data_IF_823390163167
#
_entry.id   IF_823390163167
#
_cell.length_a   1.000
_cell.length_b   1.000
_cell.length_c   1.000
_cell.angle_alpha   90.00
_cell.angle_beta   90.00
_cell.angle_gamma   90.00
#
_symmetry.space_group_name_H-M   'P 1'
#
loop_
_entity.id
_entity.type
_entity.pdbx_description
1 polymer ?
#
# COMPACT_ATOMS: atom_id res chain seq x y z
N UNK A 1 -0.23 -10.74 3.42
CA UNK A 1 -1.29 -11.38 2.92
C UNK A 1 -2.97 -10.80 3.21
N UNK A 2 -3.34 -10.03 4.07
CA UNK A 2 -3.96 -9.20 4.18
C UNK A 2 -4.05 -8.43 3.47
N UNK A 3 -3.06 -7.60 2.87
CA UNK A 3 -3.21 -6.63 1.97
C UNK A 3 -3.97 -6.86 0.26
N UNK A 4 -4.19 -7.70 -0.18
CA UNK A 4 -4.77 -8.24 -0.87
C UNK A 4 -6.06 -8.31 -0.64
N UNK A 5 -6.74 -8.77 0.55
CA UNK A 5 -8.11 -9.24 0.75
C UNK A 5 -8.91 -8.20 0.52
N UNK A 6 -8.02 -6.95 1.11
CA UNK A 6 -8.65 -5.52 1.61
C UNK A 6 -8.97 -4.76 -0.32
N UNK A 7 -8.23 -4.98 -1.11
CA UNK A 7 -8.00 -5.04 -2.29
C UNK A 7 -9.23 -5.37 -2.61
N UNK A 8 -9.49 -6.96 -2.91
CA UNK A 8 -10.41 -7.66 -3.84
C UNK A 8 -12.08 -7.33 -2.68
N UNK A 9 -11.90 -6.82 -1.78
CA UNK A 9 -12.98 -6.67 -1.07
C UNK A 9 -13.80 -5.07 -1.69
N UNK A 10 -13.05 -4.31 -1.88
CA UNK A 10 -13.29 -2.79 -2.29
C UNK A 10 -13.26 -2.88 -3.58
N UNK A 11 -12.57 -3.88 -4.45
CA UNK A 11 -13.32 -3.84 -5.58
C UNK A 11 -14.78 -4.59 -5.65
N UNK A 12 -14.95 -5.72 -4.99
CA UNK A 12 -16.30 -6.35 -5.39
C UNK A 12 -17.55 -5.36 -4.82
N UNK A 13 -17.28 -4.42 -3.86
CA UNK A 13 -18.51 -3.47 -3.42
C UNK A 13 -18.27 -2.64 -4.41
N UNK A 14 -17.52 -2.33 -5.73
CA UNK A 14 -17.46 -1.52 -6.86
C UNK A 14 -18.09 -2.07 -8.00
N UNK A 15 -18.07 -3.65 -8.14
CA UNK A 15 -18.29 -4.58 -8.80
C UNK A 15 -20.11 -4.59 -9.07
N UNK A 16 -20.23 -4.94 -7.69
CA UNK A 16 -21.90 -4.94 -7.31
C UNK A 16 -22.97 -3.94 -7.31
N UNK A 17 -22.11 -2.77 -6.62
CA UNK A 17 -22.85 -1.69 -7.33
C UNK A 17 -23.04 -1.09 -8.55
N UNK A 18 -22.28 -1.14 -9.41
CA UNK A 18 -22.05 -1.51 -11.01
C UNK A 18 -23.40 -2.10 -11.44
N UNK A 19 -23.26 -3.42 -10.93
CA UNK A 19 -24.18 -4.35 -11.29
C UNK A 19 -25.69 -3.95 -11.05
N UNK A 20 -25.91 -3.18 -9.56
CA UNK A 20 -27.11 -2.71 -9.18
C UNK A 20 -27.44 -1.57 -9.99
N UNK A 21 -27.03 -0.50 -10.39
CA UNK A 21 -26.97 0.38 -11.34
C UNK A 21 -27.56 0.10 -12.50
N UNK A 22 -26.48 -1.02 -12.89
CA UNK A 22 -27.10 -1.54 -14.39
C UNK A 22 -28.97 -2.28 -14.62
N UNK A 23 -28.63 -2.96 -12.95
CA UNK A 23 -30.49 -3.25 -13.38
C UNK A 23 -30.96 -2.28 -12.85
N UNK A 24 -30.77 -1.50 -12.04
CA UNK A 24 -31.58 0.00 -11.97
C UNK A 24 -31.79 0.69 -13.45
N UNK A 25 -30.94 0.69 -13.68
CA UNK A 25 -31.00 1.12 -15.35
C UNK A 25 -31.80 0.64 -16.59
N UNK A 26 -31.69 -0.39 -16.61
CA UNK A 26 -32.57 -2.06 -17.70
C UNK A 26 -34.47 -1.62 -17.30
N UNK A 27 -34.45 -1.69 -16.07
CA UNK A 27 -35.70 -2.06 -15.06
C UNK A 27 -36.43 -0.64 -15.39
N UNK A 28 -35.78 0.64 -15.31
CA UNK A 28 -35.89 1.78 -15.28
C UNK A 28 -35.80 2.67 -16.25
N UNK A 29 -35.93 1.99 -17.39
CA UNK A 29 -36.02 2.91 -19.01
C UNK A 29 -37.46 3.54 -19.64
N UNK A 30 -38.15 3.78 -18.20
CA UNK A 30 -39.27 4.80 -18.23
C UNK A 30 -39.12 6.01 -18.52
N UNK A 31 -39.63 7.00 -19.87
CA UNK A 31 -39.37 8.12 -19.95
C UNK A 31 -39.48 9.17 -18.82
N UNK A 32 -38.93 9.92 -18.38
CA UNK A 32 -39.90 11.05 -17.42
C UNK A 32 -39.57 12.26 -17.98
N UNK A 33 -40.19 13.22 -18.03
CA UNK A 33 -40.31 14.52 -18.77
C UNK A 33 -39.94 15.56 -17.59
N UNK A 34 -38.70 15.83 -17.89
CA UNK A 34 -37.59 16.46 -17.53
C UNK A 34 -37.88 18.33 -18.21
N UNK A 35 -38.02 19.27 -17.41
CA UNK A 35 -38.72 20.52 -17.66
C UNK A 35 -37.15 21.52 -17.17
N UNK A 36 -36.59 22.06 -18.25
CA UNK A 36 -35.43 22.60 -18.02
C UNK A 36 -36.02 24.28 -17.99
N UNK A 37 -36.27 24.78 -17.53
CA UNK A 37 -37.13 26.30 -17.42
C UNK A 37 -35.78 27.06 -16.78
N UNK A 38 -35.64 28.27 -17.28
CA UNK A 38 -36.14 28.66 -19.24
C UNK A 38 -35.41 27.67 -20.19
N UNK A 39 -33.90 27.79 -20.24
CA UNK A 39 -33.46 28.03 -21.12
C UNK A 39 -33.38 26.61 -21.86
N UNK A 40 -34.05 25.78 -21.70
CA UNK A 40 -34.03 24.41 -22.55
C UNK A 40 -35.30 23.98 -23.03
N UNK A 41 -36.57 24.12 -22.54
CA UNK A 41 -37.44 23.09 -22.17
C UNK A 41 -38.01 22.08 -21.86
N UNK A 42 -38.97 21.00 -21.76
CA UNK A 42 -39.34 19.96 -21.50
C UNK A 42 -38.36 18.89 -22.28
N UNK A 43 -38.24 17.94 -22.10
CA UNK A 43 -37.45 16.50 -22.69
C UNK A 43 -37.92 15.24 -21.79
N UNK A 44 -38.83 14.69 -22.33
CA UNK A 44 -38.58 12.94 -22.02
C UNK A 44 -36.92 12.33 -22.53
N UNK A 45 -36.93 12.28 -21.07
CA UNK A 45 -35.27 11.20 -20.83
C UNK A 45 -36.04 10.09 -19.85
N UNK A 46 -35.17 9.45 -20.35
CA UNK A 46 -35.04 7.92 -18.97
C UNK A 46 -34.55 8.52 -18.16
N UNK A 47 -34.82 7.84 -16.53
CA UNK A 47 -34.37 8.42 -15.51
C UNK A 47 -32.87 8.02 -15.09
N UNK A 48 -32.37 6.62 -15.84
CA UNK A 48 -31.10 6.51 -15.69
C UNK A 48 -30.12 7.61 -16.44
N UNK A 49 -30.53 7.89 -17.12
CA UNK A 49 -29.48 9.09 -17.88
C UNK A 49 -28.87 10.19 -17.13
N UNK A 50 -30.28 10.36 -16.19
CA UNK A 50 -30.01 11.69 -15.60
C UNK A 50 -29.03 11.40 -14.08
N UNK A 51 -29.73 9.85 -13.43
CA UNK A 51 -28.71 9.57 -12.86
C UNK A 51 -27.32 9.10 -13.36
N UNK A 52 -26.82 8.61 -14.06
CA UNK A 52 -25.55 8.33 -14.47
C UNK A 52 -24.80 9.72 -15.02
N UNK A 53 -25.50 10.64 -15.48
CA UNK A 53 -24.95 12.14 -15.65
C UNK A 53 -24.54 12.98 -14.59
N UNK A 54 -25.51 12.53 -13.79
CA UNK A 54 -25.43 12.88 -12.28
C UNK A 54 -24.00 12.71 -11.43
N UNK A 55 -23.86 11.28 -11.07
CA UNK A 55 -23.08 10.09 -10.79
C UNK A 55 -21.48 11.04 -11.37
N UNK A 56 -21.54 11.21 -12.89
CA UNK A 56 -20.75 11.11 -14.09
C UNK A 56 -20.32 12.81 -13.53
N UNK A 57 -20.92 13.40 -13.72
CA UNK A 57 -20.48 14.85 -12.93
C UNK A 57 -19.73 14.89 -11.43
N UNK A 58 -20.64 14.42 -10.27
CA UNK A 58 -20.21 13.82 -9.03
C UNK A 58 -18.32 13.36 -9.16
N UNK A 59 -18.31 12.64 -10.27
CA UNK A 59 -17.27 11.94 -10.07
C UNK A 59 -15.91 13.02 -10.85
N UNK A 60 -16.55 13.44 -11.45
CA UNK A 60 -15.51 14.34 -12.21
C UNK A 60 -15.16 15.39 -11.33
N UNK A 61 -15.89 15.93 -10.71
CA UNK A 61 -16.05 17.06 -9.69
C UNK A 61 -15.08 16.38 -8.32
N UNK A 62 -15.52 15.03 -8.00
CA UNK A 62 -14.51 14.55 -6.73
C UNK A 62 -13.40 14.46 -7.56
N UNK A 63 -13.05 14.40 -8.43
CA UNK A 63 -11.67 13.83 -9.19
C UNK A 63 -11.28 14.80 -9.00
N UNK A 64 -11.66 16.30 -9.83
CA UNK A 64 -10.81 17.41 -9.64
C UNK A 64 -10.68 18.26 -8.60
N UNK A 65 -11.36 18.09 -6.99
CA UNK A 65 -11.28 18.58 -5.70
C UNK A 65 -9.97 17.76 -5.29
N UNK A 66 -10.49 16.39 -5.86
CA UNK A 66 -9.25 15.15 -4.89
C UNK A 66 -8.01 16.03 -5.91
N UNK A 67 -7.57 16.09 -6.88
CA UNK A 67 -6.69 16.19 -7.71
C UNK A 67 -6.13 17.74 -6.89
N UNK A 68 -7.07 18.79 -6.87
CA UNK A 68 -6.46 20.31 -5.91
C UNK A 68 -5.89 19.81 -4.37
N UNK A 69 -6.70 18.56 -3.77
CA UNK A 69 -6.18 18.50 -2.32
C UNK A 69 -5.28 17.57 -2.47
N UNK A 70 -4.89 16.73 -3.58
CA UNK A 70 -3.35 16.00 -3.86
C UNK A 70 -2.25 16.84 -4.24
N UNK A 71 -2.70 18.33 -4.59
CA UNK A 71 -1.47 18.24 -4.81
C UNK A 71 -0.65 19.35 -3.47
N UNK A 72 -1.69 19.80 -2.39
CA UNK A 72 -1.33 19.91 -0.97
C UNK A 72 -0.70 18.62 -0.38
N UNK A 73 -1.31 17.27 -0.20
CA UNK A 73 -0.98 16.17 0.13
C UNK A 73 0.13 15.26 0.06
N UNK A 74 0.69 15.93 -1.65
CA UNK A 74 1.89 15.04 -2.28
C UNK A 74 3.06 14.84 -1.85
N UNK A 75 3.12 16.19 -0.85
CA UNK A 75 4.44 16.40 -0.03
C UNK A 75 4.19 15.03 1.23
N UNK A 76 3.33 15.03 1.74
CA UNK A 76 3.27 14.00 2.84
C UNK A 76 3.39 12.50 2.57
N UNK A 77 2.66 11.88 1.84
CA UNK A 77 2.73 10.43 1.46
C UNK A 77 3.76 10.13 0.93
N UNK A 78 4.69 10.37 0.29
CA UNK A 78 5.90 9.89 -0.67
C UNK A 78 7.14 10.06 0.22
N UNK A 79 7.12 11.49 1.34
CA UNK A 79 7.68 11.60 2.61
C UNK A 79 7.64 10.67 3.29
N UNK A 80 6.24 9.79 3.78
CA UNK A 80 5.84 8.83 4.78
C UNK A 80 6.42 7.68 4.03
N UNK A 81 6.36 7.11 2.86
CA UNK A 81 7.22 6.21 2.21
C UNK A 81 8.77 5.90 2.23
N UNK A 82 9.45 6.77 1.86
CA UNK A 82 10.65 6.94 1.66
C UNK A 82 11.16 7.16 3.22
N UNK A 83 10.53 7.93 4.11
CA UNK A 83 11.16 7.53 5.66
C UNK A 83 11.00 6.22 6.08
N UNK A 84 9.74 5.26 5.95
CA UNK A 84 9.79 3.64 5.84
C UNK A 84 11.34 2.73 5.74
N UNK A 85 11.33 3.02 4.27
CA UNK A 85 12.65 2.85 3.57
C UNK A 85 13.78 3.22 4.20
N UNK A 86 14.09 4.67 4.71
CA UNK A 86 15.05 4.78 5.16
C UNK A 86 15.34 4.24 6.80
N UNK A 87 14.69 4.01 7.55
CA UNK A 87 14.41 3.33 8.77
C UNK A 87 14.86 1.66 8.51
N UNK A 88 14.36 1.12 7.45
CA UNK A 88 14.29 -0.65 7.43
C UNK A 88 16.00 -0.54 7.06
N UNK A 89 16.32 0.15 6.08
CA UNK A 89 17.98 0.60 5.44
C UNK A 89 18.78 0.03 6.70
N UNK A 90 18.93 1.13 7.42
CA UNK A 90 19.38 1.83 8.89
C UNK A 90 19.48 0.49 9.73
N UNK A 91 18.08 -0.15 9.78
CA UNK A 91 17.41 -1.23 10.90
C UNK A 91 19.12 -2.44 10.10
N UNK A 92 18.80 -2.74 9.10
CA UNK A 92 19.31 -3.69 8.68
C UNK A 92 20.70 -3.67 8.56
N UNK A 93 21.05 -2.63 8.24
CA UNK A 93 22.82 -1.93 8.22
C UNK A 93 23.28 -1.97 9.67
N UNK A 94 22.38 -1.84 10.53
CA UNK A 94 23.03 -1.83 12.35
C UNK A 94 22.65 -3.48 12.45
N UNK A 95 21.83 -4.27 11.68
CA UNK A 95 21.56 -5.58 12.83
C UNK A 95 22.99 -6.34 11.91
N UNK A 96 23.42 -6.22 10.70
CA UNK A 96 24.62 -6.63 9.86
C UNK A 96 25.98 -6.34 10.65
N UNK A 97 25.84 -4.93 10.63
CA UNK A 97 27.33 -4.87 12.17
C UNK A 97 27.53 -5.79 13.24
N UNK A 98 26.42 -6.01 14.02
CA UNK A 98 25.98 -6.72 15.26
C UNK A 98 26.41 -7.83 14.82
N UNK A 99 26.14 -8.54 14.07
CA UNK A 99 26.21 -10.51 13.44
C UNK A 99 27.86 -10.09 13.09
N UNK A 100 28.23 -9.26 12.37
CA UNK A 100 29.59 -9.26 12.11
C UNK A 100 31.08 -8.95 13.30
N UNK A 101 30.61 -8.16 14.48
CA UNK A 101 31.03 -8.29 15.74
C UNK A 101 30.83 -9.49 16.30
N UNK A 102 29.82 -10.45 16.50
CA UNK A 102 29.57 -11.47 17.09
C UNK A 102 30.33 -12.58 15.93
N UNK A 103 30.56 -12.40 14.98
CA UNK A 103 31.31 -13.27 13.96
C UNK A 103 32.74 -13.42 13.99
N UNK A 104 33.13 -11.94 14.23
CA UNK A 104 34.79 -11.93 14.88
C UNK A 104 34.95 -12.30 15.96
N UNK A 105 33.93 -12.23 17.08
CA UNK A 105 34.61 -12.48 18.51
C UNK A 105 34.29 -14.40 18.50
N UNK A 106 33.61 -14.75 17.99
CA UNK A 106 33.20 -16.34 18.31
C UNK A 106 34.60 -16.89 17.43
N UNK A 107 35.49 -16.58 16.07
CA UNK A 107 36.34 -16.77 15.51
C UNK A 107 37.30 -16.81 16.52
N UNK A 108 37.65 -15.69 16.89
CA UNK A 108 38.94 -15.35 18.19
C UNK A 108 38.86 -16.10 19.36
N UNK A 109 37.51 -16.69 19.69
CA UNK A 109 37.26 -17.52 21.18
C UNK A 109 37.69 -18.80 20.41
N UNK A 110 37.29 -19.41 19.10
CA UNK A 110 37.53 -20.41 18.87
C UNK A 110 38.99 -20.75 18.28
N UNK A 111 39.76 -19.25 18.13
CA UNK A 111 41.47 -19.45 18.03
C UNK A 111 42.26 -19.83 19.46
N UNK A 112 41.75 -19.11 20.62
CA UNK A 112 41.97 -19.12 21.76
C UNK A 112 41.92 -20.38 22.41
N UNK A 113 40.96 -20.87 22.19
CA UNK A 113 40.85 -22.14 22.76
C UNK A 113 41.75 -23.31 21.92
N UNK A 114 41.70 -23.09 21.02
CA UNK A 114 42.74 -23.94 20.45
C UNK A 114 44.35 -23.67 20.47
N UNK A 115 44.61 -22.60 20.71
CA UNK A 115 46.26 -22.19 21.56
C UNK A 115 46.50 -22.76 22.84
N UNK A 116 45.41 -22.65 23.34
CA UNK A 116 45.82 -22.74 25.06
C UNK A 116 45.86 -24.32 25.29
N UNK A 117 45.16 -25.17 24.88
CA UNK A 117 45.20 -26.71 24.35
C UNK A 117 46.59 -27.47 23.75
N UNK A 118 47.42 -26.71 22.69
CA UNK A 118 48.50 -27.03 22.33
C UNK A 118 49.30 -26.67 23.21
N UNK A 119 49.43 -25.48 24.15
CA UNK A 119 50.16 -25.20 25.08
C UNK A 119 50.55 -26.04 26.14
N UNK A 120 48.93 -26.51 26.62
CA UNK A 120 49.65 -27.79 27.59
C UNK A 120 49.97 -28.95 27.59
N UNK A 121 49.60 -28.99 26.32
CA UNK A 121 49.74 -30.73 25.46
C UNK A 121 51.29 -30.33 25.46
N UNK A 122 52.37 -29.71 24.80
CA UNK A 122 53.64 -29.33 24.79
C UNK A 122 54.24 -29.28 26.03
N UNK A 123 53.80 -28.67 27.24
CA UNK A 123 54.67 -28.81 28.53
C UNK A 123 54.78 -30.27 29.01
N UNK A 124 53.57 -30.84 28.85
CA UNK A 124 53.45 -32.64 29.33
C UNK A 124 55.27 -33.71 28.85
N UNK A 125 55.32 -32.89 27.72
CA UNK A 125 56.28 -33.71 26.84
C UNK A 125 57.56 -33.11 27.59
N UNK A 126 57.95 -31.99 27.63
CA UNK A 126 58.89 -31.72 28.29
C UNK A 126 60.10 -32.20 29.51
N UNK A 127 59.12 -33.49 30.41
CA UNK A 127 59.34 -33.69 31.75
C UNK A 127 60.19 -34.72 31.79
N UNK A 128 59.93 -35.40 30.67
CA UNK A 128 61.26 -36.90 30.71
C UNK A 128 62.49 -36.55 30.16
#
# INVERSE_FOLDING_TARGET
MAKSLSLLIRRLVWVVLGIVLVFFAVNNRADVAVSFDPLFGSYAIPIYIILFAGIFIGLMVAAVVTSWLRLEGFTKRRKAERRADYLDDQMSAMAEDAHQVRSTRAHNAASEDVGENSSSTGQLAKLD
#
